data_IF_554011330589
#
_entry.id   IF_554011330589
#
_cell.length_a   1.000
_cell.length_b   1.000
_cell.length_c   1.000
_cell.angle_alpha   90.00
_cell.angle_beta   90.00
_cell.angle_gamma   90.00
#
_symmetry.space_group_name_H-M   'P 1'
#
loop_
_entity.id
_entity.type
_entity.pdbx_description
1 polymer ?
#
# COMPACT_ATOMS: atom_id res chain seq x y z
N UNK A 1 4.69 21.90 -7.07
CA UNK A 1 4.16 21.28 -8.04
C UNK A 1 4.12 21.47 -9.36
N UNK A 2 5.37 21.38 -10.80
CA UNK A 2 5.04 22.27 -11.61
C UNK A 2 5.08 21.57 -12.87
N UNK A 3 4.14 20.45 -12.73
CA UNK A 3 4.14 19.16 -13.99
C UNK A 3 2.62 19.89 -14.41
N UNK A 4 2.68 19.83 -16.08
CA UNK A 4 1.85 19.74 -16.82
C UNK A 4 1.20 18.57 -17.15
N UNK A 5 0.64 18.25 -15.73
CA UNK A 5 -0.36 16.81 -15.66
C UNK A 5 -1.59 17.65 -16.37
N UNK A 6 -2.13 16.05 -17.07
CA UNK A 6 -3.51 16.23 -17.83
C UNK A 6 -4.81 16.26 -16.75
N UNK A 7 -5.87 16.42 -16.54
CA UNK A 7 -6.88 17.23 -15.78
C UNK A 7 -7.37 15.61 -15.15
N UNK A 8 -7.61 14.80 -16.27
CA UNK A 8 -7.85 13.61 -15.76
C UNK A 8 -7.09 13.00 -14.50
N UNK A 9 -5.53 13.23 -14.52
CA UNK A 9 -4.29 12.90 -13.94
C UNK A 9 -4.76 13.45 -12.47
N UNK A 10 -5.18 15.12 -12.43
CA UNK A 10 -4.89 15.72 -11.53
C UNK A 10 -6.39 14.57 -10.56
N UNK A 11 -7.71 14.96 -11.06
CA UNK A 11 -9.04 14.20 -10.28
C UNK A 11 -8.54 13.30 -9.55
N UNK A 12 -8.01 12.25 -10.66
CA UNK A 12 -7.56 11.12 -10.00
C UNK A 12 -6.80 10.91 -8.66
N UNK A 13 -5.60 12.23 -8.82
CA UNK A 13 -4.46 11.82 -7.52
C UNK A 13 -5.41 13.06 -6.63
N UNK A 14 -5.96 13.33 -6.96
CA UNK A 14 -6.96 14.32 -5.16
C UNK A 14 -7.46 13.45 -5.18
N UNK A 15 -8.22 12.38 -5.56
CA UNK A 15 -9.66 10.98 -4.87
C UNK A 15 -8.09 10.01 -4.13
N UNK A 16 -7.19 9.95 -4.60
CA UNK A 16 -6.15 9.18 -3.95
C UNK A 16 -5.72 9.46 -2.38
N UNK A 17 -5.95 11.21 -2.77
CA UNK A 17 -5.19 11.51 -1.06
C UNK A 17 -6.45 11.59 -0.31
N UNK A 18 -7.72 11.86 -0.68
CA UNK A 18 -8.89 11.90 -0.42
C UNK A 18 -9.27 10.11 0.07
N UNK A 19 -8.99 9.50 -0.33
CA UNK A 19 -9.13 7.81 0.06
C UNK A 19 -8.49 7.33 1.83
N UNK A 20 -9.91 6.51 2.47
CA UNK A 20 -9.16 6.53 3.51
C UNK A 20 -8.74 4.97 3.50
N UNK A 21 -9.38 3.91 2.79
CA UNK A 21 -9.02 2.98 2.93
C UNK A 21 -7.83 2.53 1.86
N UNK A 22 -6.61 1.38 2.34
CA UNK A 22 -5.46 1.33 1.91
C UNK A 22 -5.57 0.92 0.37
N UNK A 23 -6.43 0.07 0.41
CA UNK A 23 -6.92 -0.82 -1.50
C UNK A 23 -7.21 -0.08 -2.02
N UNK A 24 -8.50 1.06 -2.02
CA UNK A 24 -8.68 1.91 -2.87
C UNK A 24 -8.26 3.13 -3.26
N UNK A 25 -6.83 3.52 -2.34
CA UNK A 25 -5.83 3.96 -2.40
C UNK A 25 -4.78 3.93 -3.87
N UNK A 26 -4.67 2.29 -3.22
CA UNK A 26 -3.51 1.77 -4.40
C UNK A 26 -3.96 1.29 -5.73
N UNK A 27 -5.72 1.36 -5.94
CA UNK A 27 -6.13 0.87 -7.27
C UNK A 27 -6.29 2.88 -7.86
N UNK A 28 -6.59 3.80 -6.98
CA UNK A 28 -6.25 5.39 -7.82
C UNK A 28 -5.04 5.52 -8.07
N UNK A 29 -3.98 5.15 -7.14
CA UNK A 29 -2.39 5.77 -7.60
C UNK A 29 -2.11 4.80 -8.60
N UNK A 30 -2.49 3.72 -8.80
CA UNK A 30 -2.27 2.40 -10.42
C UNK A 30 -2.80 2.84 -11.71
N UNK A 31 -4.24 3.56 -11.54
CA UNK A 31 -4.93 4.91 -12.30
C UNK A 31 -4.46 5.82 -12.70
N UNK A 32 -3.79 6.47 -11.53
CA UNK A 32 -2.74 7.60 -12.19
C UNK A 32 -1.74 7.45 -12.82
N UNK A 33 -0.77 6.51 -12.13
CA UNK A 33 0.30 6.22 -12.76
C UNK A 33 0.28 5.52 -14.51
N UNK A 34 -1.13 4.91 -14.64
CA UNK A 34 -1.50 4.61 -16.04
C UNK A 34 -1.89 6.27 -16.94
N UNK A 35 -2.35 7.06 -16.21
CA UNK A 35 -2.44 8.55 -17.13
C UNK A 35 -1.64 9.37 -16.69
N UNK A 36 -0.14 8.88 -16.56
CA UNK A 36 1.10 9.85 -16.11
C UNK A 36 1.68 10.47 -17.16
N UNK A 37 1.96 11.61 -17.63
CA UNK A 37 2.71 11.71 -18.49
C UNK A 37 4.52 10.83 -18.50
N UNK A 38 4.87 10.25 -18.71
CA UNK A 38 6.11 10.09 -19.22
C UNK A 38 7.72 10.51 -20.05
N UNK A 39 8.06 11.79 -19.03
CA UNK A 39 8.67 12.50 -19.96
C UNK A 39 9.74 12.85 -18.95
N UNK A 40 11.10 13.40 -19.18
CA UNK A 40 12.68 13.64 -18.53
C UNK A 40 11.59 14.58 -17.02
N UNK A 41 10.67 15.76 -17.14
CA UNK A 41 10.23 16.24 -16.34
C UNK A 41 9.49 15.74 -15.44
N UNK A 42 9.11 14.64 -15.09
CA UNK A 42 8.23 13.40 -14.57
C UNK A 42 9.06 12.64 -13.67
N UNK A 43 10.33 12.08 -14.03
CA UNK A 43 10.61 10.94 -13.70
C UNK A 43 11.09 10.87 -12.13
N UNK A 44 11.58 12.32 -11.58
CA UNK A 44 11.20 11.82 -9.96
C UNK A 44 9.68 11.80 -9.29
N UNK A 45 8.88 12.36 -10.04
CA UNK A 45 7.87 12.02 -9.51
C UNK A 45 7.29 10.60 -9.50
N UNK A 46 7.85 10.29 -10.85
CA UNK A 46 7.32 8.92 -11.28
C UNK A 46 7.88 8.01 -10.10
N UNK A 47 9.08 7.98 -10.15
CA UNK A 47 9.79 7.16 -8.87
C UNK A 47 9.13 7.39 -7.91
N UNK A 48 8.76 8.94 -7.43
CA UNK A 48 7.96 8.33 -5.71
C UNK A 48 6.57 7.97 -5.97
N UNK A 49 5.61 7.79 -7.11
CA UNK A 49 4.26 7.35 -6.98
C UNK A 49 4.66 5.46 -6.88
N UNK A 50 5.79 5.15 -8.21
CA UNK A 50 6.13 3.95 -7.94
C UNK A 50 6.36 3.07 -6.13
N UNK A 51 7.68 4.08 -5.46
CA UNK A 51 8.05 4.04 -4.10
C UNK A 51 6.05 3.80 -3.39
N UNK A 52 5.42 4.55 -3.28
CA UNK A 52 4.24 4.95 -2.86
C UNK A 52 3.15 3.88 -2.74
N UNK A 53 3.08 3.01 -4.05
CA UNK A 53 2.36 1.83 -4.68
C UNK A 53 2.99 0.62 -4.24
N UNK A 54 3.98 0.39 -4.22
CA UNK A 54 4.53 -0.57 -3.43
C UNK A 54 4.82 -0.26 -2.03
N UNK A 55 5.23 0.40 -1.46
CA UNK A 55 4.64 0.39 0.51
C UNK A 55 3.27 0.36 0.60
N UNK A 56 2.57 0.48 -0.08
CA UNK A 56 1.29 0.41 0.22
C UNK A 56 0.60 -1.10 -0.26
N UNK A 57 1.15 -1.84 -1.38
CA UNK A 57 0.78 -3.19 -1.48
C UNK A 57 1.25 -4.24 0.08
N UNK A 58 2.95 -3.69 -0.18
CA UNK A 58 3.54 -4.28 1.22
C UNK A 58 2.83 -3.91 3.03
N UNK A 59 2.00 -3.01 3.00
CA UNK A 59 1.02 -2.36 4.26
C UNK A 59 -0.17 -3.34 3.96
N UNK A 60 -1.14 -3.75 2.78
CA UNK A 60 -2.45 -4.45 2.75
C UNK A 60 -1.87 -5.80 2.75
N UNK A 61 -0.64 -6.09 2.34
CA UNK A 61 0.03 -8.20 2.34
C UNK A 61 0.11 -8.22 4.08
N UNK A 62 0.95 -7.31 4.66
CA UNK A 62 0.78 -7.16 6.10
C UNK A 62 0.19 -7.34 7.13
N UNK A 63 -1.08 -6.13 6.68
CA UNK A 63 -2.56 -6.16 7.63
C UNK A 63 -3.23 -8.01 7.01
N UNK A 64 -3.10 -8.26 6.09
CA UNK A 64 -3.90 -9.33 5.68
C UNK A 64 -3.48 -11.02 6.51
N UNK A 65 -1.67 -10.79 6.64
CA UNK A 65 -0.96 -11.63 7.08
C UNK A 65 -1.24 -11.83 8.59
N UNK A 66 -0.57 -10.60 9.32
CA UNK A 66 -1.37 -10.44 10.79
C UNK A 66 -2.69 -10.32 10.78
N UNK A 67 -3.96 -10.53 10.30
CA UNK A 67 -5.22 -11.16 10.56
C UNK A 67 -5.22 -13.12 10.49
N UNK A 68 -4.19 -13.07 9.65
CA UNK A 68 -3.97 -14.58 9.38
C UNK A 68 -3.42 -15.54 10.58
N UNK A 69 -2.70 -14.81 11.27
CA UNK A 69 -1.74 -15.05 12.38
C UNK A 69 -1.88 -15.32 13.81
N UNK A 70 -3.23 -15.02 14.23
CA UNK A 70 -4.02 -15.42 15.30
C UNK A 70 -4.33 -17.05 15.30
N UNK A 71 -2.94 -17.96 14.96
CA UNK A 71 -2.48 -18.81 15.58
C UNK A 71 -1.82 -19.08 16.93
N UNK A 72 -2.67 -19.40 18.27
CA UNK A 72 -2.22 -19.26 19.59
C UNK A 72 -1.11 -20.70 19.82
N UNK A 73 0.21 -19.72 19.43
CA UNK A 73 1.35 -20.51 19.22
C UNK A 73 1.76 -20.37 20.87
N UNK A 74 1.04 -19.70 21.72
CA UNK A 74 1.20 -20.00 23.31
C UNK A 74 0.38 -20.85 23.67
N UNK A 75 -0.25 -21.94 23.52
CA UNK A 75 -1.51 -23.08 24.24
C UNK A 75 -0.62 -24.23 24.20
N UNK A 76 0.72 -24.00 24.30
CA UNK A 76 1.31 -25.34 25.15
C UNK A 76 0.86 -25.07 26.99
N UNK A 77 0.15 -25.85 27.21
CA UNK A 77 -0.37 -26.44 28.54
C UNK A 77 1.04 -27.73 28.41
N UNK A 78 1.69 -26.90 29.73
CA UNK A 78 2.75 -28.05 30.11
C UNK A 78 1.99 -28.73 31.25
N UNK A 79 0.98 -29.29 31.51
CA UNK A 79 0.34 -29.69 32.35
C UNK A 79 1.06 -31.61 32.37
N UNK A 80 1.62 -31.79 33.50
CA UNK A 80 2.26 -33.47 33.75
C UNK A 80 4.22 -33.37 33.04
N UNK A 81 4.75 -33.27 34.06
CA UNK A 81 5.06 -34.20 35.27
C UNK A 81 6.37 -33.77 36.44
N UNK A 82 5.33 -33.54 37.45
CA UNK A 82 6.41 -33.78 38.83
C UNK A 82 7.13 -35.43 38.80
N UNK A 83 8.47 -35.62 38.93
CA UNK A 83 8.70 -36.67 39.51
C UNK A 83 10.33 -36.18 40.21
N UNK A 84 10.51 -36.38 41.50
CA UNK A 84 11.17 -37.02 42.64
C UNK A 84 12.68 -36.24 42.99
#
# INVERSE_FOLDING_TARGET
>A
MVTNLPAKAKSIWAKAMMAKEPEEKLELLKQFYSSFPKHKATERLEVQIKRQIKKLEEEIENKKRKHGKVINIWNVKKEGDIQI
#
